data_IF_787895844759
#
_entry.id   IF_787895844759
#
_cell.length_a   1.000
_cell.length_b   1.000
_cell.length_c   1.000
_cell.angle_alpha   90.00
_cell.angle_beta   90.00
_cell.angle_gamma   90.00
#
_symmetry.space_group_name_H-M   'P 1'
#
loop_
_entity.id
_entity.type
_entity.pdbx_description
1 polymer ?
#
# COMPACT_ATOMS: atom_id res chain seq x y z
N UNK A 1 -18.34 -48.73 -43.83
CA UNK A 1 -17.58 -47.08 -43.42
C UNK A 1 -16.30 -47.54 -42.81
N UNK A 2 -15.43 -47.39 -42.84
CA UNK A 2 -13.73 -47.93 -42.11
C UNK A 2 -13.76 -46.56 -41.17
N UNK A 3 -12.64 -46.65 -40.71
CA UNK A 3 -11.98 -45.85 -39.49
C UNK A 3 -11.50 -46.00 -38.26
N UNK A 4 -11.17 -47.49 -38.06
CA UNK A 4 -9.62 -47.16 -37.92
C UNK A 4 -9.25 -46.21 -36.74
N UNK A 5 -8.70 -46.71 -35.68
CA UNK A 5 -8.41 -45.65 -34.02
C UNK A 5 -7.03 -45.13 -34.32
N UNK A 6 -6.88 -43.67 -34.34
CA UNK A 6 -5.49 -43.21 -34.44
C UNK A 6 -5.23 -42.25 -32.94
N UNK A 7 -4.40 -43.13 -32.48
CA UNK A 7 -3.57 -42.72 -31.23
C UNK A 7 -2.84 -41.24 -31.75
N UNK A 8 -3.38 -39.83 -31.31
CA UNK A 8 -2.39 -39.35 -31.63
C UNK A 8 -1.43 -39.16 -30.14
N UNK A 9 -0.13 -38.60 -30.83
CA UNK A 9 1.34 -38.63 -29.61
C UNK A 9 1.19 -37.61 -29.66
N UNK A 10 1.27 -36.87 -27.75
CA UNK A 10 1.51 -35.82 -27.26
C UNK A 10 2.68 -35.45 -27.48
N UNK A 11 2.99 -34.48 -28.63
CA UNK A 11 4.11 -33.93 -29.38
C UNK A 11 4.24 -32.94 -27.59
N UNK A 12 5.40 -33.39 -27.09
CA UNK A 12 6.24 -32.09 -26.06
C UNK A 12 7.43 -31.48 -26.98
N UNK A 13 7.14 -30.46 -27.27
CA UNK A 13 8.34 -29.38 -27.96
C UNK A 13 9.30 -28.66 -26.78
N UNK A 14 9.95 -29.93 -26.58
CA UNK A 14 11.27 -29.06 -25.82
C UNK A 14 12.02 -27.83 -26.62
N UNK A 15 11.47 -26.72 -26.00
CA UNK A 15 12.30 -25.67 -26.98
C UNK A 15 13.42 -25.37 -26.17
N UNK A 16 14.49 -25.61 -26.38
CA UNK A 16 15.87 -25.44 -26.05
C UNK A 16 16.29 -23.87 -26.52
N UNK A 17 16.76 -23.42 -25.37
CA UNK A 17 16.90 -21.67 -25.26
C UNK A 17 18.07 -21.49 -25.63
N UNK A 18 18.29 -20.67 -26.57
CA UNK A 18 19.50 -20.19 -27.26
C UNK A 18 20.57 -19.73 -26.24
N UNK A 19 21.28 -20.44 -26.36
CA UNK A 19 22.76 -20.31 -25.62
C UNK A 19 23.64 -18.62 -25.92
N UNK A 20 23.36 -17.77 -25.05
CA UNK A 20 24.07 -16.88 -25.44
C UNK A 20 25.34 -16.75 -25.48
N UNK A 21 26.20 -16.76 -27.12
CA UNK A 21 28.01 -16.81 -26.71
C UNK A 21 27.91 -15.22 -26.52
N UNK A 22 28.21 -14.84 -25.79
CA UNK A 22 29.14 -13.06 -26.02
C UNK A 22 30.84 -13.64 -26.68
N UNK A 23 30.15 -12.14 -27.47
CA UNK A 23 31.56 -11.91 -27.95
C UNK A 23 31.23 -9.95 -27.98
N UNK A 24 32.51 -9.83 -27.41
CA UNK A 24 32.81 -8.36 -27.62
C UNK A 24 33.15 -7.86 -28.88
N UNK A 25 33.08 -6.23 -28.59
CA UNK A 25 33.77 -5.31 -29.69
C UNK A 25 33.10 -4.97 -30.74
N UNK A 26 32.58 -3.61 -31.19
CA UNK A 26 33.70 -2.73 -31.29
C UNK A 26 32.60 -1.59 -31.60
N UNK A 27 32.80 -0.39 -30.98
CA UNK A 27 31.82 0.64 -31.07
C UNK A 27 31.99 1.79 -32.81
N UNK A 28 30.49 1.71 -33.11
CA UNK A 28 30.67 3.05 -34.00
C UNK A 28 29.05 3.81 -33.32
N UNK A 29 29.65 5.14 -33.41
CA UNK A 29 28.12 5.84 -32.78
C UNK A 29 27.59 6.41 -34.02
N UNK A 30 25.95 5.93 -33.88
CA UNK A 30 25.12 6.16 -34.49
C UNK A 30 24.15 7.40 -33.58
N UNK A 31 23.34 8.22 -34.28
CA UNK A 31 23.24 9.79 -33.45
C UNK A 31 21.87 9.02 -32.50
N UNK A 32 22.04 9.57 -30.87
CA UNK A 32 21.07 9.30 -30.21
C UNK A 32 20.19 10.90 -30.09
N UNK A 33 19.24 10.46 -31.55
CA UNK A 33 18.38 10.90 -31.89
C UNK A 33 17.24 10.72 -32.64
N UNK A 34 16.75 9.26 -32.23
CA UNK A 34 15.91 8.35 -31.91
C UNK A 34 14.61 7.71 -30.85
N UNK A 35 15.74 8.15 -29.62
CA UNK A 35 15.55 8.09 -28.07
C UNK A 35 15.41 9.17 -27.53
N UNK A 36 14.68 10.23 -28.42
CA UNK A 36 14.27 11.73 -27.63
C UNK A 36 12.46 11.30 -27.90
N UNK A 37 12.11 10.44 -28.82
CA UNK A 37 10.69 10.50 -28.53
C UNK A 37 9.94 9.30 -28.11
N UNK A 38 10.16 8.51 -26.91
CA UNK A 38 9.21 7.60 -26.36
C UNK A 38 8.86 8.08 -24.69
N UNK A 39 8.85 9.29 -24.10
CA UNK A 39 8.86 9.54 -22.94
C UNK A 39 7.16 10.33 -22.94
N UNK A 40 6.22 9.17 -23.73
CA UNK A 40 4.85 9.98 -24.27
C UNK A 40 4.07 9.73 -22.78
N UNK A 41 3.70 10.89 -22.24
CA UNK A 41 2.89 11.53 -21.51
C UNK A 41 2.43 10.03 -20.68
N UNK A 42 3.00 10.21 -19.71
CA UNK A 42 1.93 9.89 -18.30
C UNK A 42 3.14 10.85 -17.21
N UNK A 43 2.19 11.76 -17.02
CA UNK A 43 2.93 12.24 -15.53
C UNK A 43 2.22 11.18 -14.20
N UNK A 44 3.55 10.71 -14.32
CA UNK A 44 3.10 10.14 -12.98
C UNK A 44 2.91 11.08 -11.98
N UNK A 45 2.16 11.16 -11.46
CA UNK A 45 1.45 12.38 -10.83
C UNK A 45 2.19 12.21 -9.81
N UNK A 46 3.01 12.94 -8.56
CA UNK A 46 3.93 12.78 -8.39
C UNK A 46 3.97 11.82 -6.75
N UNK A 47 4.47 10.93 -6.53
CA UNK A 47 4.08 9.93 -5.54
C UNK A 47 4.52 10.84 -3.87
N UNK A 48 3.29 10.83 -3.22
CA UNK A 48 3.47 11.56 -2.21
C UNK A 48 4.67 11.63 -0.97
N UNK A 49 4.75 12.03 -0.31
CA UNK A 49 5.47 12.00 0.42
C UNK A 49 4.97 10.91 1.80
N UNK A 50 6.20 9.78 2.14
CA UNK A 50 5.64 9.16 3.20
C UNK A 50 4.74 9.50 4.29
N UNK A 51 4.53 10.47 4.86
CA UNK A 51 4.11 11.17 5.64
C UNK A 51 2.35 11.86 5.29
N UNK A 52 2.39 11.44 4.02
CA UNK A 52 0.78 12.12 3.53
C UNK A 52 0.12 10.71 2.62
N UNK A 53 -1.00 11.38 2.46
CA UNK A 53 -2.39 10.19 1.74
C UNK A 53 -2.72 10.80 0.53
N UNK A 54 -2.43 9.68 -0.47
CA UNK A 54 -2.53 10.18 -2.05
C UNK A 54 -4.52 9.99 -1.60
N UNK A 55 -5.38 10.83 -1.90
CA UNK A 55 -6.63 10.82 -2.40
C UNK A 55 -7.21 12.20 -3.44
N UNK A 56 -7.19 11.44 -4.81
CA UNK A 56 -7.58 11.66 -5.93
C UNK A 56 -6.21 12.44 -6.46
N UNK A 57 -6.04 14.09 -6.72
CA UNK A 57 -4.91 14.78 -7.31
C UNK A 57 -4.00 15.08 -5.89
N UNK A 58 -4.59 15.43 -4.34
CA UNK A 58 -3.81 15.68 -3.32
C UNK A 58 -3.07 14.56 -2.32
N UNK A 59 -2.35 15.35 -2.19
CA UNK A 59 -1.52 14.67 -1.12
C UNK A 59 -1.95 14.54 0.53
N UNK A 60 -2.97 14.58 0.94
CA UNK A 60 -3.52 15.03 2.23
C UNK A 60 -2.49 14.29 3.90
N UNK A 61 -2.47 15.08 4.76
CA UNK A 61 -1.98 14.78 5.90
C UNK A 61 -2.94 13.47 6.56
N UNK A 62 -2.41 13.32 7.81
CA UNK A 62 -2.88 11.64 8.09
C UNK A 62 -3.10 12.39 9.30
N UNK A 63 -4.61 11.42 9.93
CA UNK A 63 -5.08 11.52 11.20
C UNK A 63 -4.11 10.86 12.18
N UNK A 64 -4.51 11.76 13.42
CA UNK A 64 -3.59 11.41 14.59
C UNK A 64 -4.27 9.77 14.88
N UNK A 65 -3.31 9.31 16.25
CA UNK A 65 -4.10 8.44 17.41
C UNK A 65 -4.98 8.38 17.37
N UNK A 66 -5.58 7.77 17.94
CA UNK A 66 -7.03 7.90 18.55
C UNK A 66 -8.23 8.54 18.12
N UNK A 67 -7.95 8.70 16.12
CA UNK A 67 -8.99 9.28 15.69
C UNK A 67 -8.81 8.69 14.21
N UNK A 68 -10.24 8.43 13.77
CA UNK A 68 -10.20 8.27 12.40
C UNK A 68 -10.84 9.08 11.45
N UNK A 69 -10.36 9.04 10.08
CA UNK A 69 -11.00 9.99 8.98
C UNK A 69 -13.17 10.05 9.02
N UNK A 70 -13.09 11.44 8.67
CA UNK A 70 -14.23 11.87 8.55
C UNK A 70 -14.81 11.63 7.22
N UNK A 71 -13.59 13.11 7.15
CA UNK A 71 -13.73 13.73 5.54
C UNK A 71 -12.73 13.70 5.12
N UNK A 72 -12.34 13.91 3.68
CA UNK A 72 -11.57 13.85 3.21
C UNK A 72 -10.50 15.56 3.02
N UNK A 73 -9.32 15.50 2.64
CA UNK A 73 -8.70 16.80 2.38
C UNK A 73 -9.24 17.61 1.19
N UNK A 74 -9.23 18.92 1.41
CA UNK A 74 -9.92 19.53 0.27
C UNK A 74 -8.56 20.65 -0.36
N UNK A 75 -7.46 20.47 -0.51
CA UNK A 75 -6.21 21.20 -0.63
C UNK A 75 -4.73 20.18 -0.30
N UNK A 76 -3.86 20.24 -1.36
CA UNK A 76 -2.95 19.55 -1.31
C UNK A 76 -1.95 19.56 0.06
N UNK A 77 -1.50 18.79 0.82
CA UNK A 77 -1.32 18.87 1.97
C UNK A 77 -2.32 19.21 3.33
N UNK A 78 -3.40 19.23 2.94
CA UNK A 78 -4.59 19.74 3.99
C UNK A 78 -4.83 18.20 4.79
N UNK A 79 -5.24 19.06 5.86
CA UNK A 79 -6.11 17.84 7.01
C UNK A 79 -7.45 17.63 6.60
N UNK A 80 -7.42 16.33 6.48
CA UNK A 80 -8.89 15.71 6.72
C UNK A 80 -9.58 15.82 7.67
N UNK A 81 -10.86 15.78 7.47
CA UNK A 81 -11.62 15.56 9.25
C UNK A 81 -11.51 14.17 9.61
N UNK A 82 -10.82 14.56 10.78
CA UNK A 82 -10.69 13.35 12.02
C UNK A 82 -11.55 13.63 12.91
N UNK A 83 -12.39 12.85 13.83
CA UNK A 83 -12.92 12.28 14.86
C UNK A 83 -12.66 11.30 15.24
N UNK A 84 -12.95 11.46 16.81
CA UNK A 84 -12.44 10.34 17.65
C UNK A 84 -12.94 8.51 17.26
N UNK A 85 -12.37 7.97 17.44
CA UNK A 85 -12.68 6.24 17.61
C UNK A 85 -13.67 5.97 18.92
N UNK A 86 -14.47 5.39 18.89
CA UNK A 86 -15.55 5.30 20.14
C UNK A 86 -15.15 4.64 21.00
N UNK A 87 -14.30 5.40 22.15
CA UNK A 87 -14.06 4.66 23.53
C UNK A 87 -14.25 3.57 23.98
N UNK A 88 -13.57 2.90 24.47
CA UNK A 88 -13.38 1.67 25.01
C UNK A 88 -14.58 0.42 24.13
N UNK A 89 -14.72 0.76 23.12
CA UNK A 89 -14.43 -0.47 22.07
C UNK A 89 -13.25 -0.41 20.50
N UNK A 90 -13.04 0.96 20.29
CA UNK A 90 -11.58 0.80 18.95
C UNK A 90 -10.71 2.23 19.93
N UNK A 91 -9.55 1.79 19.11
CA UNK A 91 -8.36 2.33 19.23
C UNK A 91 -8.00 2.67 17.74
N UNK A 92 -7.00 3.76 17.54
CA UNK A 92 -5.69 3.64 16.74
C UNK A 92 -4.50 4.04 17.21
N UNK A 93 -2.99 3.39 17.28
CA UNK A 93 -2.09 3.36 17.77
C UNK A 93 -1.28 4.31 17.00
N UNK A 94 -1.62 4.63 15.59
CA UNK A 94 -0.51 5.31 15.09
C UNK A 94 -1.04 6.12 13.87
N UNK A 95 -0.60 7.04 13.91
CA UNK A 95 -1.29 8.13 12.18
C UNK A 95 -1.91 7.29 10.89
N UNK A 96 -3.03 7.43 10.79
CA UNK A 96 -3.44 6.83 9.69
C UNK A 96 -4.41 7.42 8.90
N UNK A 97 -4.52 7.01 7.23
CA UNK A 97 -6.14 7.74 6.84
C UNK A 97 -6.99 7.07 6.52
N UNK A 98 -7.43 6.29 7.11
CA UNK A 98 -8.39 4.98 7.06
C UNK A 98 -9.52 5.91 7.90
N UNK A 99 -10.76 5.68 6.95
CA UNK A 99 -12.23 5.98 8.11
C UNK A 99 -12.38 5.13 9.19
N UNK A 100 -11.45 3.97 9.43
CA UNK A 100 -12.10 2.94 10.76
C UNK A 100 -10.83 2.82 11.57
N UNK A 101 -11.10 3.07 12.46
CA UNK A 101 -10.14 2.87 13.90
C UNK A 101 -10.60 0.73 14.02
N UNK A 102 -9.43 0.22 14.76
CA UNK A 102 -9.36 -0.93 15.41
C UNK A 102 -10.08 -1.34 16.57
N UNK A 103 -11.17 -2.21 16.17
CA UNK A 103 -11.53 -3.15 17.37
C UNK A 103 -10.50 -3.24 18.82
N UNK A 104 -10.96 -2.85 20.25
CA UNK A 104 -9.83 -3.97 21.27
C UNK A 104 -10.53 -5.05 21.48
N UNK A 105 -9.07 -6.05 21.34
CA UNK A 105 -9.28 -7.04 21.94
C UNK A 105 -10.07 -7.37 23.37
N UNK A 106 -9.69 -6.74 24.00
CA UNK A 106 -9.31 -6.17 25.81
C UNK A 106 -9.67 -4.69 25.80
N UNK A 107 -10.53 -4.07 26.16
CA UNK A 107 -10.61 -2.62 26.85
C UNK A 107 -11.35 -2.74 27.77
N UNK A 108 -10.83 -2.64 29.09
CA UNK A 108 -11.54 -3.08 30.06
C UNK A 108 -12.17 -1.27 30.42
N UNK A 109 -13.95 -1.77 30.30
CA UNK A 109 -14.75 -0.68 30.14
C UNK A 109 -14.95 -0.39 31.46
N UNK A 110 -14.57 -1.18 32.65
CA UNK A 110 -15.08 -0.95 34.14
C UNK A 110 -14.01 -0.89 35.22
N UNK A 111 -12.94 0.39 35.59
CA UNK A 111 -12.70 0.42 36.20
C UNK A 111 -13.25 2.33 36.09
N UNK A 112 -14.07 2.33 37.91
CA UNK A 112 -14.57 3.92 38.29
C UNK A 112 -13.41 4.91 38.36
N UNK A 113 -13.60 5.69 37.34
CA UNK A 113 -12.49 7.13 37.47
C UNK A 113 -12.33 7.14 38.62
N UNK A 114 -11.16 7.30 39.38
CA UNK A 114 -11.07 8.21 40.25
C UNK A 114 -9.91 9.25 39.29
N UNK A 115 -10.31 10.21 39.16
CA UNK A 115 -9.71 11.84 38.85
C UNK A 115 -8.45 11.91 39.48
N UNK A 116 -7.20 11.20 38.73
CA UNK A 116 -6.22 12.52 38.55
C UNK A 116 -4.92 11.95 37.85
N UNK A 117 -5.69 10.58 36.80
CA UNK A 117 -4.50 10.22 35.59
C UNK A 117 -5.16 10.27 34.17
N UNK A 118 -5.29 10.85 33.45
CA UNK A 118 -5.43 10.83 31.93
C UNK A 118 -4.95 9.49 31.53
N UNK A 119 -5.60 8.40 31.84
CA UNK A 119 -5.10 7.49 31.15
C UNK A 119 -5.52 7.13 29.43
N UNK A 120 -4.32 7.86 28.56
CA UNK A 120 -3.86 7.66 27.44
C UNK A 120 -4.45 6.26 27.32
N UNK A 121 -5.28 6.27 26.47
CA UNK A 121 -5.58 4.65 26.01
C UNK A 121 -4.59 4.28 24.79
N UNK A 122 -3.04 4.17 25.23
CA UNK A 122 -2.39 3.87 24.84
C UNK A 122 -1.71 2.37 24.68
N UNK A 123 -1.60 1.83 23.56
CA UNK A 123 -0.98 0.64 23.60
C UNK A 123 -2.30 -1.19 24.01
N UNK A 124 -2.21 -1.97 23.23
CA UNK A 124 -2.47 -3.09 23.29
C UNK A 124 -1.16 -3.68 24.15
N UNK A 125 -1.54 -4.12 25.40
CA UNK A 125 -0.80 -5.09 26.13
C UNK A 125 0.09 -5.85 25.14
N UNK A 126 0.99 -6.01 24.88
CA UNK A 126 1.77 -7.43 24.30
C UNK A 126 1.98 -8.34 25.34
N UNK A 127 1.24 -9.56 24.94
CA UNK A 127 1.56 -10.88 25.85
C UNK A 127 2.64 -10.97 26.04
N UNK A 128 3.08 -10.92 27.74
CA UNK A 128 4.33 -11.56 27.82
C UNK A 128 4.57 -12.71 27.66
N UNK A 129 5.01 -13.89 26.53
CA UNK A 129 5.52 -14.89 26.87
C UNK A 129 6.55 -15.56 27.57
N UNK A 130 6.63 -16.17 28.61
CA UNK A 130 7.29 -16.32 30.07
C UNK A 130 7.86 -17.44 29.17
#
# INVERSE_FOLDING_TARGET
MTGLGVLLPLIVTFIAGPLSKGDNTQVTGINSEVLKSSHNITERAAECPEDLHREGEFCCQLCPPGTRKDTGCTTDRGKPGCVPCPEGEEYTDKAHYSSKCRRCRICDGEQGVNMESVRIAHQPTTPNVK
#
